data_IF_165685206078
#
_entry.id   IF_165685206078
#
_cell.length_a   1.000
_cell.length_b   1.000
_cell.length_c   1.000
_cell.angle_alpha   90.00
_cell.angle_beta   90.00
_cell.angle_gamma   90.00
#
_symmetry.space_group_name_H-M   'P 1'
#
loop_
_entity.id
_entity.type
_entity.pdbx_description
1 polymer ?
#
# COMPACT_ATOMS: atom_id res chain seq x y z
N UNK A 1 -7.79 -20.23 28.28
CA UNK A 1 -6.88 -20.82 26.81
C UNK A 1 -6.86 -19.19 25.64
N UNK A 2 -6.16 -19.14 24.93
CA UNK A 2 -5.79 -18.15 24.23
C UNK A 2 -6.03 -18.46 22.85
N UNK A 3 -6.19 -17.56 22.41
CA UNK A 3 -6.86 -17.93 20.70
C UNK A 3 -6.06 -17.03 20.10
N UNK A 4 -4.99 -17.26 19.03
CA UNK A 4 -4.42 -16.45 18.47
C UNK A 4 -5.03 -16.31 17.13
N UNK A 5 -5.40 -14.85 16.49
CA UNK A 5 -6.36 -14.59 15.58
C UNK A 5 -5.63 -13.31 14.78
N UNK A 6 -5.98 -13.08 13.36
CA UNK A 6 -5.63 -11.95 12.64
C UNK A 6 -6.35 -10.79 13.12
N UNK A 7 -6.06 -9.73 13.43
CA UNK A 7 -6.57 -8.55 13.89
C UNK A 7 -6.84 -7.11 12.85
N UNK A 8 -5.95 -7.40 11.55
CA UNK A 8 -6.02 -6.47 10.45
C UNK A 8 -4.84 -6.72 9.39
N UNK A 9 -4.93 -6.35 8.75
CA UNK A 9 -4.05 -6.58 7.51
C UNK A 9 -3.59 -5.31 6.68
N UNK A 10 -2.51 -5.42 6.36
CA UNK A 10 -1.73 -4.05 5.80
C UNK A 10 -1.55 -4.50 4.22
N UNK A 11 -1.94 -3.93 3.13
CA UNK A 11 -1.55 -4.26 1.75
C UNK A 11 -0.80 -3.21 1.25
N UNK A 12 0.35 -3.49 0.81
CA UNK A 12 1.25 -2.41 -0.17
C UNK A 12 1.76 -2.73 -1.43
N UNK A 13 2.49 -2.38 -1.80
CA UNK A 13 3.21 -2.81 -3.53
C UNK A 13 4.87 -2.27 -3.20
N UNK A 14 5.42 -2.80 -3.82
CA UNK A 14 7.09 -2.50 -3.27
C UNK A 14 7.66 -2.65 -5.35
N UNK A 15 8.03 -0.95 -5.26
CA UNK A 15 9.21 -1.43 -6.74
C UNK A 15 10.59 -1.71 -6.31
N UNK A 16 11.77 -2.92 -6.05
CA UNK A 16 12.68 -2.83 -6.07
C UNK A 16 13.96 -2.13 -6.69
N UNK A 17 13.14 -1.63 -7.83
CA UNK A 17 13.73 -1.24 -8.84
C UNK A 17 14.33 0.65 -8.33
N UNK A 18 12.88 1.09 -8.03
CA UNK A 18 13.13 2.46 -7.43
C UNK A 18 13.04 2.99 -5.82
N UNK A 19 13.42 1.45 -5.21
CA UNK A 19 13.33 1.33 -3.55
C UNK A 19 11.99 2.22 -3.15
N UNK A 20 10.90 2.10 -3.96
CA UNK A 20 9.31 2.53 -3.90
C UNK A 20 9.01 2.01 -3.32
N UNK A 21 8.16 2.31 -2.00
CA UNK A 21 6.67 1.60 -1.57
C UNK A 21 5.54 2.26 -1.69
N UNK A 22 4.24 1.96 -1.66
CA UNK A 22 2.80 2.30 -1.53
C UNK A 22 2.43 1.89 -0.60
N UNK A 23 1.67 2.00 0.27
CA UNK A 23 0.91 1.44 1.11
C UNK A 23 -0.98 1.85 0.78
N UNK A 24 -1.73 0.57 0.26
CA UNK A 24 -2.28 0.80 -0.84
C UNK A 24 -3.45 0.90 0.10
N UNK A 25 -3.31 -0.44 1.65
CA UNK A 25 -4.72 -0.24 2.23
C UNK A 25 -3.95 -0.82 3.36
N UNK A 26 -5.06 -0.09 4.91
CA UNK A 26 -4.81 -0.44 6.34
C UNK A 26 -6.13 -0.79 6.33
N UNK A 27 -5.95 -2.20 6.64
CA UNK A 27 -7.54 -2.55 7.74
C UNK A 27 -7.18 -3.20 9.54
N UNK A 28 -7.67 -2.64 9.88
CA UNK A 28 -7.85 -3.36 11.44
C UNK A 28 -9.13 -3.47 12.04
N UNK A 29 -9.46 -4.65 12.28
CA UNK A 29 -10.99 -4.80 13.07
C UNK A 29 -11.18 -4.33 14.18
N UNK A 30 -13.12 -3.76 13.36
CA UNK A 30 -13.56 -2.69 14.59
C UNK A 30 -13.59 -2.42 15.76
N UNK A 31 -12.89 -3.44 16.48
CA UNK A 31 -12.93 -3.61 18.00
C UNK A 31 -11.70 -2.68 18.45
N UNK A 32 -11.02 -2.54 17.85
CA UNK A 32 -8.83 -2.43 18.03
C UNK A 32 -8.75 -1.54 16.94
N UNK A 33 -9.47 -0.52 16.04
CA UNK A 33 -9.08 0.51 15.22
C UNK A 33 -8.69 1.52 16.15
N UNK A 34 -9.18 1.92 17.23
CA UNK A 34 -8.09 3.08 17.96
C UNK A 34 -7.09 2.39 18.70
N UNK A 35 -6.68 1.01 18.71
CA UNK A 35 -5.76 0.50 19.75
C UNK A 35 -4.40 0.89 19.17
N UNK A 36 -3.81 1.68 17.95
CA UNK A 36 -2.78 2.26 17.56
C UNK A 36 -1.99 1.13 16.67
N UNK A 37 -3.14 -0.25 16.22
CA UNK A 37 -2.70 -1.18 15.58
C UNK A 37 -1.84 -0.78 14.11
N UNK A 38 -2.82 -0.26 13.39
CA UNK A 38 -2.22 0.62 12.50
C UNK A 38 -1.14 1.11 12.36
N UNK A 39 -0.82 2.02 13.01
CA UNK A 39 0.36 2.62 13.63
C UNK A 39 1.56 1.78 13.86
N UNK A 40 1.39 0.38 14.99
CA UNK A 40 2.67 -0.46 14.65
C UNK A 40 2.82 -1.29 13.46
N UNK A 41 1.63 -1.55 12.28
CA UNK A 41 1.72 -2.47 11.11
C UNK A 41 2.49 -1.84 10.31
N UNK A 42 2.70 -0.53 10.37
CA UNK A 42 2.76 0.55 8.71
C UNK A 42 4.60 0.52 9.58
N UNK A 43 4.98 1.19 11.14
CA UNK A 43 6.33 0.86 11.73
C UNK A 43 6.91 -0.45 11.29
N UNK A 44 6.23 -1.68 11.26
CA UNK A 44 7.16 -2.71 11.63
C UNK A 44 7.30 -2.92 9.79
N UNK A 45 6.23 -2.31 8.89
CA UNK A 45 6.89 -2.83 7.71
C UNK A 45 7.63 -1.80 7.48
N UNK A 46 7.86 -0.37 7.77
CA UNK A 46 8.64 0.51 7.29
C UNK A 46 10.66 -0.19 8.44
N UNK A 47 10.52 -0.84 9.16
CA UNK A 47 11.37 -1.65 9.81
C UNK A 47 11.81 -2.27 8.66
N UNK A 48 11.14 -3.70 8.66
CA UNK A 48 11.58 -4.51 7.47
C UNK A 48 11.78 -4.21 6.27
N UNK A 49 11.59 -2.83 6.08
CA UNK A 49 12.36 -2.48 4.05
C UNK A 49 12.33 -1.06 4.47
N UNK A 50 13.93 -0.75 4.71
CA UNK A 50 14.40 0.51 5.72
C UNK A 50 14.97 1.20 4.64
N UNK A 51 15.05 0.67 3.02
CA UNK A 51 15.91 1.54 1.69
C UNK A 51 14.38 1.77 1.29
N UNK A 52 13.06 1.53 1.58
CA UNK A 52 12.21 1.60 1.22
C UNK A 52 11.45 2.92 0.93
N UNK A 53 11.50 3.83 0.10
CA UNK A 53 10.70 5.41 0.42
C UNK A 53 9.06 5.07 0.30
N UNK A 54 8.17 4.88 1.40
CA UNK A 54 7.22 4.81 1.83
C UNK A 54 6.34 5.95 1.29
N UNK A 55 4.89 5.78 0.35
CA UNK A 55 3.90 6.37 0.34
C UNK A 55 2.49 5.93 0.28
N UNK A 56 1.83 6.59 0.42
CA UNK A 56 0.43 5.95 0.57
C UNK A 56 -0.83 6.31 -0.31
N UNK A 57 -1.75 5.85 -0.61
CA UNK A 57 -3.19 6.35 -1.54
C UNK A 57 -4.23 6.31 -0.91
N UNK A 58 -4.21 6.04 0.69
CA UNK A 58 -5.32 6.31 1.08
C UNK A 58 -6.85 7.01 1.27
N UNK A 59 -7.48 6.18 0.63
CA UNK A 59 -8.80 7.32 0.81
C UNK A 59 -9.49 7.56 1.96
N UNK A 60 -10.04 6.78 2.92
CA UNK A 60 -10.88 6.44 3.97
C UNK A 60 -9.82 7.57 4.97
N UNK A 61 -11.13 8.32 5.62
CA UNK A 61 -10.81 9.19 6.71
C UNK A 61 -10.40 8.64 7.65
N UNK A 62 -10.62 7.34 7.93
CA UNK A 62 -9.68 6.85 9.34
C UNK A 62 -8.06 6.78 9.14
N UNK A 63 -8.25 6.31 7.40
CA UNK A 63 -6.38 5.73 7.16
C UNK A 63 -5.68 7.23 6.85
N UNK A 64 -6.39 7.98 6.70
CA UNK A 64 -6.03 9.57 6.63
C UNK A 64 -5.07 10.13 7.47
N UNK A 65 -5.83 10.05 9.23
CA UNK A 65 -5.05 10.14 10.08
C UNK A 65 -4.22 9.21 10.34
N UNK A 66 -4.14 8.16 10.11
CA UNK A 66 -2.97 7.40 10.15
C UNK A 66 -1.78 7.71 9.14
N UNK A 67 -1.97 8.23 7.88
CA UNK A 67 -0.97 8.33 7.23
C UNK A 67 -0.46 9.98 7.46
N UNK A 68 -1.39 10.79 7.69
CA UNK A 68 -0.71 12.04 8.79
C UNK A 68 0.02 11.31 9.74
N UNK A 69 -0.07 10.52 10.12
CA UNK A 69 0.45 10.56 12.05
C UNK A 69 2.14 10.14 11.38
N UNK A 70 1.74 9.09 10.60
CA UNK A 70 3.05 8.20 9.86
C UNK A 70 3.80 9.37 8.40
N UNK A 71 3.47 10.70 8.65
CA UNK A 71 3.95 11.21 7.47
C UNK A 71 3.89 10.71 5.94
N UNK A 72 3.26 9.98 6.04
CA UNK A 72 3.28 9.05 4.73
C UNK A 72 2.79 10.11 3.15
N UNK A 73 3.24 10.79 1.92
CA UNK A 73 3.03 11.25 1.78
C UNK A 73 1.88 10.63 0.64
N UNK A 74 0.53 11.58 0.41
CA UNK A 74 -0.16 10.97 -0.03
C UNK A 74 -0.58 11.76 -2.03
N UNK A 75 0.29 10.31 -2.24
CA UNK A 75 0.07 10.92 -4.12
C UNK A 75 -0.32 9.70 -4.09
N UNK A 76 -1.33 10.31 -5.16
CA UNK A 76 -2.45 9.42 -5.90
C UNK A 76 -1.72 9.36 -7.43
N UNK A 77 -0.80 10.50 -7.40
CA UNK A 77 -0.19 10.79 -9.08
C UNK A 77 0.99 10.21 -9.06
N UNK A 78 2.04 9.95 -8.24
CA UNK A 78 3.19 9.77 -7.73
C UNK A 78 3.26 8.07 -7.68
N UNK A 79 2.12 7.09 -7.92
CA UNK A 79 1.89 5.73 -8.24
C UNK A 79 2.39 5.29 -9.35
N UNK A 80 2.68 5.80 -10.10
CA UNK A 80 3.31 6.01 -11.90
C UNK A 80 4.93 5.49 -11.61
N UNK A 81 4.89 5.11 -10.15
CA UNK A 81 6.55 4.61 -10.97
C UNK A 81 6.17 3.17 -12.44
N UNK A 82 6.92 3.58 -13.03
CA UNK A 82 6.99 2.89 -14.69
C UNK A 82 7.13 1.46 -14.00
N UNK A 83 7.67 0.80 -12.78
CA UNK A 83 8.08 -0.39 -13.04
C UNK A 83 7.00 -0.81 -11.67
N UNK A 84 6.57 -0.12 -11.11
CA UNK A 84 5.57 -0.90 -10.35
C UNK A 84 4.59 -1.34 -11.76
N UNK A 85 3.37 -2.09 -11.83
CA UNK A 85 2.64 -2.52 -12.60
C UNK A 85 1.98 -1.78 -11.46
N UNK A 86 1.08 -0.75 -12.39
CA UNK A 86 -0.07 -0.07 -12.79
C UNK A 86 -1.17 -1.26 -12.73
N UNK A 87 -2.06 -1.31 -11.97
CA UNK A 87 -3.44 -2.08 -12.01
C UNK A 87 -3.70 -2.32 -13.39
N UNK A 88 -2.93 -2.38 -14.23
CA UNK A 88 -3.99 -2.83 -15.45
C UNK A 88 -3.97 -4.08 -15.82
N UNK A 89 -5.24 -4.45 -15.09
CA UNK A 89 -6.22 -5.32 -15.49
C UNK A 89 -5.83 -6.17 -16.93
N UNK A 90 -5.14 -7.18 -17.50
CA UNK A 90 -4.85 -7.95 -18.35
C UNK A 90 -5.58 -8.18 -19.01
N UNK A 91 -5.78 -7.20 -20.31
CA UNK A 91 -5.79 -7.55 -21.57
C UNK A 91 -5.14 -7.76 -21.99
N UNK A 92 -4.42 -9.06 -22.41
CA UNK A 92 -2.64 -9.49 -23.46
C UNK A 92 -4.01 -10.39 -24.14
N UNK A 93 -3.97 -9.63 -25.45
CA UNK A 93 -3.89 -10.21 -26.91
C UNK A 93 -4.62 -9.73 -27.88
N UNK A 94 -4.23 -9.36 -29.13
CA UNK A 94 -3.11 -9.44 -29.80
C UNK A 94 -2.95 -8.44 -31.15
N UNK A 95 -1.86 -8.45 -31.33
CA UNK A 95 -1.26 -8.16 -32.73
C UNK A 95 -2.18 -7.44 -33.81
N UNK A 96 -1.51 -6.48 -34.07
CA UNK A 96 -0.76 -5.50 -35.34
C UNK A 96 -1.64 -6.35 -36.80
N UNK A 97 -2.33 -5.25 -37.58
CA UNK A 97 -1.39 -5.10 -39.20
C UNK A 97 -2.72 -5.49 -39.83
N UNK A 98 -3.16 -4.79 -40.54
CA UNK A 98 -2.67 -4.95 -41.75
C UNK A 98 -3.38 -3.65 -43.29
N UNK A 99 -2.11 -2.80 -43.39
CA UNK A 99 -2.38 -1.75 -44.55
C UNK A 99 -3.19 -2.30 -46.02
N UNK A 100 -4.00 -1.92 -46.39
CA UNK A 100 -3.95 -1.33 -47.99
C UNK A 100 -5.68 -0.52 -47.98
#
# INVERSE_FOLDING_TARGET
>A
MYIRRVVGEVTYEVCEHCASGVITQVDVAAPLQDSGLGTRAVSHLRACYPDVSWRSCLAQRMTRDLAHRMRLPNDRAGLTCPHLPHGASENRGTSSSARR
#
